data_IF_341647937443
#
_entry.id   IF_341647937443
#
_cell.length_a   1.000
_cell.length_b   1.000
_cell.length_c   1.000
_cell.angle_alpha   90.00
_cell.angle_beta   90.00
_cell.angle_gamma   90.00
#
_symmetry.space_group_name_H-M   'P 1'
#
loop_
_entity.id
_entity.type
_entity.pdbx_description
1 polymer ?
#
# COMPACT_ATOMS: atom_id res chain seq x y z
N UNK A 1 14.50 -2.09 -19.00
CA UNK A 1 14.25 -0.69 -19.73
C UNK A 1 16.27 -0.10 -19.38
N UNK A 2 17.30 -0.10 -20.38
CA UNK A 2 18.08 0.35 -20.12
C UNK A 2 18.35 1.90 -21.08
N UNK A 3 17.60 2.08 -21.78
CA UNK A 3 17.66 3.61 -22.66
C UNK A 3 16.16 3.61 -22.92
N UNK A 4 15.68 4.52 -22.29
CA UNK A 4 14.00 5.07 -22.41
C UNK A 4 13.88 5.61 -23.63
N UNK A 5 14.58 6.29 -24.17
CA UNK A 5 14.20 6.37 -26.35
C UNK A 5 14.36 5.18 -26.95
N UNK A 6 15.82 4.61 -26.45
CA UNK A 6 16.24 3.76 -27.78
C UNK A 6 15.02 1.94 -27.69
N UNK A 7 14.42 1.77 -26.35
CA UNK A 7 14.14 0.90 -25.68
C UNK A 7 12.07 1.36 -25.97
N UNK A 8 11.61 2.48 -26.64
CA UNK A 8 10.40 2.81 -26.25
C UNK A 8 9.50 2.02 -27.32
N UNK A 9 10.06 1.57 -27.54
CA UNK A 9 8.57 0.27 -28.70
C UNK A 9 8.31 -0.68 -27.91
N UNK A 10 9.66 -1.17 -27.46
CA UNK A 10 9.54 -2.36 -26.67
C UNK A 10 8.92 -2.00 -25.35
N UNK A 11 8.98 -1.18 -24.85
CA UNK A 11 8.09 -0.50 -23.32
C UNK A 11 6.95 -0.08 -23.66
N UNK A 12 6.50 0.53 -24.60
CA UNK A 12 4.87 0.33 -25.51
C UNK A 12 4.47 -1.40 -25.42
N UNK A 13 5.17 -2.31 -25.73
CA UNK A 13 4.56 -3.61 -26.03
C UNK A 13 4.73 -4.48 -24.66
N UNK A 14 5.49 -3.85 -23.81
CA UNK A 14 5.25 -4.16 -22.33
C UNK A 14 4.17 -3.46 -21.36
N UNK A 15 3.91 -2.48 -21.77
CA UNK A 15 3.11 -1.89 -20.96
C UNK A 15 1.55 -2.30 -21.99
N UNK A 16 1.40 -2.54 -22.74
CA UNK A 16 0.09 -3.16 -23.40
C UNK A 16 -0.81 -3.46 -22.56
N UNK A 17 -2.24 -3.20 -22.67
CA UNK A 17 -3.27 -3.95 -21.62
C UNK A 17 -3.31 -5.09 -21.77
N UNK A 18 -3.45 -5.87 -20.46
CA UNK A 18 -3.97 -7.17 -20.46
C UNK A 18 -5.08 -7.23 -21.39
N UNK A 19 -5.39 -8.35 -22.27
CA UNK A 19 -6.38 -8.91 -22.96
C UNK A 19 -7.59 -9.57 -21.93
N UNK A 20 -6.62 -10.24 -21.02
CA UNK A 20 -7.45 -11.56 -20.31
C UNK A 20 -6.57 -11.93 -19.18
N UNK A 21 -7.05 -12.95 -18.26
CA UNK A 21 -6.78 -13.40 -17.13
C UNK A 21 -7.58 -14.56 -16.50
N UNK A 22 -6.55 -15.76 -15.90
CA UNK A 22 -7.10 -16.87 -15.59
C UNK A 22 -7.49 -16.73 -13.94
N UNK A 23 -8.96 -16.52 -13.83
CA UNK A 23 -8.96 -15.76 -12.19
C UNK A 23 -8.96 -17.70 -11.27
N UNK A 24 -8.87 -18.48 -12.08
CA UNK A 24 -8.57 -20.03 -11.29
C UNK A 24 -8.35 -20.17 -10.12
N UNK A 25 -6.88 -19.59 -9.92
CA UNK A 25 -6.32 -19.71 -8.85
C UNK A 25 -6.86 -18.35 -7.59
N UNK A 26 -7.47 -17.67 -8.06
CA UNK A 26 -8.00 -16.42 -7.41
C UNK A 26 -9.22 -17.04 -6.59
N UNK A 27 -9.93 -18.06 -7.19
CA UNK A 27 -11.24 -18.40 -7.29
C UNK A 27 -10.67 -19.33 -5.93
N UNK A 28 -9.83 -20.36 -5.88
CA UNK A 28 -8.91 -21.57 -5.23
C UNK A 28 -8.68 -20.65 -4.09
N UNK A 29 -7.91 -19.54 -4.31
CA UNK A 29 -7.32 -19.18 -2.52
C UNK A 29 -8.63 -18.95 -1.97
N UNK A 30 -9.25 -17.84 -2.74
CA UNK A 30 -10.72 -17.63 -2.22
C UNK A 30 -11.82 -18.47 -1.23
N UNK A 31 -12.02 -19.58 -2.10
CA UNK A 31 -12.49 -20.68 -1.25
C UNK A 31 -11.86 -21.35 0.22
N UNK A 32 -10.62 -21.56 -0.42
CA UNK A 32 -9.39 -21.91 0.49
C UNK A 32 -9.63 -21.27 2.27
N UNK A 33 -9.60 -19.56 1.70
CA UNK A 33 -9.66 -18.56 2.94
C UNK A 33 -10.84 -18.81 3.94
N UNK A 34 -12.17 -19.45 3.20
CA UNK A 34 -13.63 -19.09 3.77
C UNK A 34 -13.76 -18.05 4.64
N UNK A 35 -14.05 -18.69 5.52
CA UNK A 35 -14.26 -17.51 6.64
C UNK A 35 -13.26 -16.82 7.82
N UNK A 36 -11.82 -17.40 7.35
CA UNK A 36 -10.64 -17.22 8.24
C UNK A 36 -10.23 -15.57 8.26
N UNK A 37 -10.78 -15.08 7.03
CA UNK A 37 -10.42 -13.46 6.73
C UNK A 37 -11.21 -12.88 5.89
N UNK A 38 -10.16 -11.58 5.30
CA UNK A 38 -10.85 -10.80 4.25
C UNK A 38 -9.94 -11.49 3.19
N UNK A 39 -10.34 -11.65 2.02
CA UNK A 39 -9.83 -11.90 0.60
C UNK A 39 -9.19 -10.29 -0.05
N UNK A 40 -8.15 -10.66 -0.18
CA UNK A 40 -7.91 -9.39 -0.57
C UNK A 40 -6.91 -9.16 -2.23
N UNK A 41 -6.92 -8.38 -3.18
CA UNK A 41 -6.11 -8.69 -4.46
C UNK A 41 -5.70 -7.37 -4.52
N UNK A 42 -4.79 -7.66 -5.02
CA UNK A 42 -3.60 -6.49 -5.31
C UNK A 42 -3.65 -6.38 -6.82
N UNK A 43 -3.43 -5.02 -7.10
CA UNK A 43 -3.53 -4.78 -8.76
C UNK A 43 -1.61 -3.59 -8.57
N UNK A 44 -1.40 -3.36 -9.92
CA UNK A 44 -0.31 -2.89 -10.29
C UNK A 44 -0.22 -1.26 -9.44
N UNK A 45 1.31 -1.43 -8.92
CA UNK A 45 1.45 -0.03 -8.27
C UNK A 45 1.55 0.89 -9.13
N UNK A 46 1.22 2.18 -8.42
CA UNK A 46 1.33 3.66 -9.29
C UNK A 46 2.71 4.10 -9.45
N UNK A 47 3.46 4.61 -10.48
CA UNK A 47 4.80 6.17 -10.32
C UNK A 47 6.11 4.70 -9.90
N UNK A 48 6.89 5.75 -9.37
CA UNK A 48 8.38 5.22 -9.61
C UNK A 48 8.70 3.56 -8.99
N UNK A 49 8.05 3.48 -7.93
CA UNK A 49 7.74 2.41 -7.39
C UNK A 49 7.92 0.70 -7.90
N UNK A 50 7.04 0.98 -8.90
CA UNK A 50 6.56 -0.03 -9.65
C UNK A 50 7.65 -0.18 -10.78
N UNK A 51 8.60 1.15 -11.71
CA UNK A 51 9.21 0.78 -12.26
C UNK A 51 10.35 0.48 -12.10
N UNK A 52 10.98 0.72 -10.37
CA UNK A 52 12.31 0.66 -9.87
C UNK A 52 12.61 -0.84 -10.01
N UNK A 53 11.20 -1.82 -9.45
CA UNK A 53 11.42 -3.20 -9.01
C UNK A 53 11.53 -3.92 -10.57
N UNK A 54 11.43 -3.96 -11.26
CA UNK A 54 10.33 -4.58 -12.96
C UNK A 54 11.29 -4.09 -13.96
N UNK A 55 11.68 -3.14 -13.99
CA UNK A 55 11.52 -2.65 -15.47
C UNK A 55 13.17 -1.62 -15.88
N UNK A 56 13.73 -0.83 -14.79
CA UNK A 56 14.53 -0.15 -15.09
C UNK A 56 16.37 -0.71 -14.54
N UNK A 57 17.21 -0.99 -15.66
CA UNK A 57 18.27 -1.49 -15.40
C UNK A 57 19.48 -0.65 -14.80
N UNK A 58 19.42 -1.10 -13.37
CA UNK A 58 20.35 -0.02 -12.52
C UNK A 58 19.09 0.86 -11.55
N UNK A 59 18.26 0.06 -11.30
CA UNK A 59 16.95 0.47 -10.32
C UNK A 59 16.37 2.14 -9.94
N UNK A 60 16.61 2.50 -9.35
CA UNK A 60 15.93 4.00 -8.97
C UNK A 60 16.94 5.17 -9.31
N UNK A 61 18.32 4.92 -9.18
CA UNK A 61 18.92 6.34 -10.06
C UNK A 61 19.00 6.36 -11.38
N UNK A 62 19.05 5.01 -12.28
CA UNK A 62 18.99 5.46 -14.02
C UNK A 62 17.00 6.37 -14.00
N UNK A 63 16.36 5.56 -13.18
CA UNK A 63 14.80 6.33 -13.48
C UNK A 63 14.80 7.39 -13.18
N UNK A 64 15.12 7.96 -11.92
CA UNK A 64 15.53 9.34 -11.71
C UNK A 64 15.96 10.21 -12.30
N UNK A 65 17.09 9.84 -13.15
CA UNK A 65 17.68 10.80 -14.29
C UNK A 65 16.85 10.46 -14.80
N UNK A 66 16.20 9.78 -15.74
CA UNK A 66 15.70 10.09 -16.94
C UNK A 66 13.97 10.62 -16.31
N UNK A 67 13.45 10.72 -15.38
CA UNK A 67 12.53 11.68 -14.90
C UNK A 67 12.98 13.68 -15.07
N UNK A 68 14.36 13.55 -14.72
CA UNK A 68 14.78 14.96 -15.02
C UNK A 68 14.86 15.45 -16.24
N UNK A 69 15.66 14.19 -17.28
CA UNK A 69 16.49 14.40 -18.42
C UNK A 69 15.40 14.02 -19.98
N UNK A 70 14.27 13.74 -19.50
CA UNK A 70 13.28 12.81 -20.37
C UNK A 70 11.70 13.40 -19.61
N UNK A 71 11.85 14.05 -19.16
CA UNK A 71 10.34 14.10 -18.53
C UNK A 71 9.16 13.97 -19.44
N UNK A 72 9.01 13.89 -20.80
CA UNK A 72 7.70 13.91 -21.17
C UNK A 72 7.52 12.71 -21.71
N UNK A 73 9.09 12.03 -21.76
CA UNK A 73 8.52 9.95 -21.91
C UNK A 73 8.44 9.53 -20.69
N UNK A 74 8.48 10.04 -19.19
CA UNK A 74 8.06 9.68 -17.94
C UNK A 74 6.92 9.81 -18.21
N UNK A 75 6.02 11.15 -18.77
CA UNK A 75 4.91 11.02 -18.55
C UNK A 75 4.39 9.95 -19.47
N UNK A 76 4.42 10.20 -20.82
CA UNK A 76 4.26 8.78 -21.52
C UNK A 76 4.01 7.63 -20.84
N UNK A 77 5.39 6.94 -20.05
CA UNK A 77 5.65 5.77 -19.25
C UNK A 77 4.41 6.09 -18.34
N UNK A 78 3.35 6.80 -17.32
CA UNK A 78 3.03 7.29 -16.88
C UNK A 78 1.29 6.49 -17.04
N UNK A 79 1.11 7.10 -18.48
CA UNK A 79 0.05 6.78 -19.03
C UNK A 79 -0.57 5.78 -19.70
N UNK A 80 1.25 4.89 -20.07
CA UNK A 80 0.89 3.73 -20.91
C UNK A 80 0.94 2.74 -19.49
N UNK A 81 1.27 3.31 -18.17
CA UNK A 81 0.93 2.02 -16.95
C UNK A 81 -0.76 2.38 -16.01
N UNK A 82 -1.18 3.81 -16.45
CA UNK A 82 -1.98 3.47 -16.29
C UNK A 82 -3.40 3.35 -16.76
N UNK A 83 -3.31 3.58 -18.23
CA UNK A 83 -4.01 2.15 -19.11
C UNK A 83 -4.34 0.73 -18.70
N UNK A 84 -2.83 -0.03 -18.01
CA UNK A 84 -3.17 -1.13 -17.95
C UNK A 84 -3.11 -1.22 -16.57
N UNK A 85 -2.73 -0.15 -15.63
CA UNK A 85 -3.36 -0.60 -13.99
C UNK A 85 -5.03 -0.44 -13.80
N UNK A 86 -5.66 0.40 -14.98
CA UNK A 86 -7.02 0.68 -14.96
C UNK A 86 -7.49 -0.72 -15.96
N UNK A 87 -7.22 -1.30 -16.35
CA UNK A 87 -7.21 -2.35 -16.98
C UNK A 87 -7.64 -3.71 -15.84
N UNK A 88 -6.76 -4.02 -15.40
CA UNK A 88 -6.40 -4.82 -14.31
C UNK A 88 -7.00 -4.31 -12.73
N UNK A 89 -7.70 -3.16 -12.83
CA UNK A 89 -8.53 -2.87 -11.85
C UNK A 89 -9.92 -3.66 -12.63
N UNK A 90 -10.40 -3.34 -14.02
CA UNK A 90 -11.82 -3.96 -14.18
C UNK A 90 -11.64 -5.32 -13.84
N UNK A 91 -10.63 -5.93 -14.36
CA UNK A 91 -10.66 -7.45 -14.18
C UNK A 91 -10.92 -7.99 -12.63
N UNK A 92 -9.82 -7.07 -11.73
CA UNK A 92 -9.69 -7.43 -10.09
C UNK A 92 -11.38 -7.46 -9.87
N UNK A 93 -12.04 -6.30 -10.19
CA UNK A 93 -13.52 -6.15 -10.22
C UNK A 93 -14.46 -6.77 -10.20
N UNK A 94 -14.59 -7.51 -11.57
CA UNK A 94 -14.97 -8.79 -11.99
C UNK A 94 -15.45 -9.88 -10.79
N UNK A 95 -14.28 -9.79 -10.09
CA UNK A 95 -14.08 -11.02 -8.93
C UNK A 95 -14.65 -10.74 -7.52
N UNK A 96 -14.97 -9.53 -7.41
CA UNK A 96 -15.84 -8.74 -6.23
C UNK A 96 -14.64 -9.06 -4.94
N UNK A 97 -13.38 -8.88 -4.92
CA UNK A 97 -12.91 -9.27 -3.68
C UNK A 97 -13.28 -8.43 -2.55
N UNK A 98 -12.93 -9.10 -1.35
CA UNK A 98 -13.45 -7.99 -0.35
C UNK A 98 -12.35 -6.53 0.13
N UNK A 99 -11.38 -6.56 -0.37
CA UNK A 99 -10.90 -5.27 -0.63
C UNK A 99 -9.69 -5.71 -2.26
N UNK A 100 -9.72 -4.39 -2.54
CA UNK A 100 -8.51 -4.26 -3.47
C UNK A 100 -7.26 -3.35 -2.66
N UNK A 101 -6.09 -4.16 -2.99
CA UNK A 101 -4.97 -3.59 -2.46
C UNK A 101 -3.96 -2.61 -3.39
N UNK A 102 -3.14 -1.86 -3.21
CA UNK A 102 -2.84 -0.52 -4.15
C UNK A 102 -1.61 -0.65 -3.23
N UNK A 103 -0.58 0.03 -4.25
CA UNK A 103 0.82 0.26 -3.53
C UNK A 103 1.19 -0.74 -3.21
N UNK A 104 2.73 -0.39 -2.78
CA UNK A 104 4.02 -1.50 -1.84
C UNK A 104 5.07 -0.62 -1.68
N UNK A 105 6.04 -1.62 -1.33
CA UNK A 105 6.76 -0.69 -0.66
C UNK A 105 7.53 0.26 -0.70
N UNK A 106 7.44 1.53 -0.42
CA UNK A 106 8.39 3.01 -0.41
C UNK A 106 7.75 3.49 -1.57
N UNK A 107 6.50 3.39 -1.90
CA UNK A 107 5.89 4.52 -2.91
C UNK A 107 6.22 5.61 -2.80
N UNK A 108 6.52 6.63 -1.34
CA UNK A 108 6.46 7.83 -1.45
C UNK A 108 7.68 7.52 -0.81
N UNK A 109 8.44 7.15 -0.21
CA UNK A 109 10.03 6.84 0.28
C UNK A 109 10.89 7.40 -0.91
N UNK A 110 10.69 6.45 -1.84
CA UNK A 110 11.55 6.32 -2.89
C UNK A 110 11.42 7.67 -4.05
N UNK A 111 10.37 8.20 -3.54
CA UNK A 111 10.38 9.35 -4.82
C UNK A 111 9.69 10.74 -3.58
N UNK A 112 10.17 11.99 -3.95
CA UNK A 112 9.51 13.14 -3.44
C UNK A 112 8.29 13.48 -3.55
N UNK A 113 7.43 13.84 -2.33
CA UNK A 113 6.18 14.68 -2.27
C UNK A 113 5.78 14.41 -4.00
N UNK A 114 6.34 15.91 -4.24
CA UNK A 114 6.29 16.71 -5.99
C UNK A 114 6.02 15.32 -6.43
N UNK A 115 7.15 14.21 -6.95
CA UNK A 115 7.08 13.34 -7.79
C UNK A 115 5.81 12.50 -7.42
N UNK A 116 5.29 11.55 -6.29
CA UNK A 116 4.59 11.12 -6.19
C UNK A 116 3.24 11.86 -6.58
N UNK A 117 3.02 13.02 -6.29
CA UNK A 117 1.86 13.88 -6.54
C UNK A 117 1.43 13.94 -7.94
N UNK A 118 2.94 13.92 -8.86
CA UNK A 118 2.25 13.93 -11.06
C UNK A 118 2.60 12.50 -10.96
N UNK A 119 3.05 11.38 -10.40
CA UNK A 119 3.32 10.20 -10.84
C UNK A 119 2.57 9.13 -10.35
N UNK A 120 2.24 9.18 -9.57
CA UNK A 120 0.80 8.33 -8.42
C UNK A 120 -0.19 8.30 -8.16
N UNK A 121 -0.38 9.89 -7.72
CA UNK A 121 -1.60 10.36 -7.12
C UNK A 121 -2.77 10.20 -8.33
N UNK A 122 -2.49 10.88 -9.31
CA UNK A 122 -3.94 10.58 -10.53
C UNK A 122 -4.22 8.89 -10.52
N UNK A 123 -3.31 7.75 -10.35
CA UNK A 123 -3.74 6.64 -10.68
C UNK A 123 -4.44 6.32 -9.57
N UNK A 124 -3.64 6.81 -8.07
CA UNK A 124 -4.67 6.12 -7.24
C UNK A 124 -5.75 6.68 -6.96
N UNK A 125 -5.99 7.92 -7.71
CA UNK A 125 -7.64 8.57 -7.72
C UNK A 125 -8.46 7.90 -8.72
N UNK A 126 -7.76 7.51 -9.58
CA UNK A 126 -8.72 7.12 -10.88
C UNK A 126 -9.51 5.43 -10.04
N UNK A 127 -8.08 4.75 -9.73
CA UNK A 127 -8.59 3.29 -9.62
C UNK A 127 -8.97 3.20 -7.78
N UNK A 128 -9.25 4.20 -7.03
CA UNK A 128 -9.71 4.36 -5.73
C UNK A 128 -11.56 4.65 -6.39
N UNK A 129 -11.48 5.44 -7.25
CA UNK A 129 -12.86 5.93 -7.82
C UNK A 129 -13.66 4.50 -8.48
N UNK A 130 -12.85 4.01 -9.63
CA UNK A 130 -13.58 2.53 -9.79
C UNK A 130 -13.94 1.57 -8.65
N UNK A 131 -13.27 1.55 -8.04
CA UNK A 131 -13.43 0.29 -6.48
C UNK A 131 -14.85 1.47 -5.88
N UNK A 132 -14.52 2.09 -5.41
CA UNK A 132 -15.73 2.81 -4.87
C UNK A 132 -17.22 2.46 -5.63
N UNK A 133 -17.06 3.10 -6.97
CA UNK A 133 -18.24 2.62 -7.79
C UNK A 133 -18.70 0.93 -7.67
N UNK A 134 -17.94 0.48 -7.69
CA UNK A 134 -18.20 -1.32 -7.72
C UNK A 134 -18.72 -1.23 -6.10
N UNK A 135 -18.56 -0.65 -5.05
CA UNK A 135 -18.75 -1.22 -3.48
C UNK A 135 -17.20 -1.86 -3.18
N UNK A 136 -15.95 -1.84 -3.52
CA UNK A 136 -15.26 -2.44 -3.45
C UNK A 136 -14.31 -1.80 -2.57
N UNK A 137 -13.76 -1.99 -1.25
CA UNK A 137 -13.04 -1.19 -0.50
C UNK A 137 -11.67 -1.12 -0.85
N UNK A 138 -10.47 -0.22 -0.63
CA UNK A 138 -9.51 -0.14 -1.11
C UNK A 138 -8.49 -0.04 0.32
N UNK A 139 -7.54 -0.68 -0.33
CA UNK A 139 -6.13 -0.14 0.72
C UNK A 139 -5.44 -0.36 0.60
N UNK A 140 -4.33 0.69 0.58
CA UNK A 140 -2.89 1.50 0.21
C UNK A 140 -1.89 1.36 0.96
N UNK A 141 -0.90 0.29 0.72
CA UNK A 141 0.63 0.13 1.03
C UNK A 141 1.71 0.70 0.75
N UNK A 142 2.27 1.78 2.02
CA UNK A 142 3.58 2.47 1.51
C UNK A 142 4.19 2.63 2.34
N UNK A 143 5.02 1.42 3.17
CA UNK A 143 6.01 1.73 4.22
C UNK A 143 7.29 2.83 4.16
N UNK A 144 7.91 2.87 5.32
CA UNK A 144 8.78 4.29 5.02
C UNK A 144 8.04 5.71 5.39
N UNK A 145 8.56 6.16 4.95
CA UNK A 145 7.68 7.90 5.07
C UNK A 145 6.60 8.56 3.78
N UNK A 146 5.83 8.44 4.56
CA UNK A 146 4.43 8.13 4.41
C UNK A 146 3.93 8.94 4.30
N UNK A 147 3.61 9.95 5.65
CA UNK A 147 2.90 11.41 5.93
C UNK A 147 2.45 11.99 4.68
N UNK A 148 2.82 12.16 3.99
CA UNK A 148 2.60 13.15 2.85
C UNK A 148 1.50 12.47 1.91
N UNK A 149 1.54 11.29 1.46
CA UNK A 149 1.11 10.52 0.90
C UNK A 149 -0.54 10.39 1.94
N UNK A 150 -0.13 9.43 3.59
CA UNK A 150 -1.35 9.59 4.13
C UNK A 150 -2.58 10.92 3.87
N UNK A 151 -1.90 12.40 3.99
CA UNK A 151 -2.55 13.58 3.70
C UNK A 151 -2.76 13.72 1.92
N UNK A 152 -2.34 13.64 0.78
CA UNK A 152 -2.51 13.31 -0.70
C UNK A 152 -3.99 12.46 -0.44
N UNK A 153 -3.84 10.87 0.24
CA UNK A 153 -4.92 10.14 -0.67
C UNK A 153 -5.95 10.79 0.71
N UNK A 154 -5.93 11.55 2.06
CA UNK A 154 -7.42 11.83 2.28
C UNK A 154 -8.00 12.84 1.90
N UNK A 155 -7.48 13.95 1.52
CA UNK A 155 -7.99 14.84 1.07
C UNK A 155 -7.90 14.58 -0.63
N UNK A 156 -7.79 14.07 -1.49
CA UNK A 156 -7.95 14.02 -2.98
C UNK A 156 -8.45 12.39 -3.59
N UNK A 157 -8.28 11.36 -2.85
CA UNK A 157 -9.10 9.88 -3.23
C UNK A 157 -10.22 8.98 -2.70
N UNK A 158 -10.54 8.57 -3.04
CA UNK A 158 -11.29 7.64 -2.54
C UNK A 158 -11.17 6.62 -1.70
N UNK A 159 -9.67 6.52 -1.15
CA UNK A 159 -9.00 5.08 -0.66
C UNK A 159 -9.82 5.15 0.66
N UNK A 160 -9.87 3.74 1.18
CA UNK A 160 -11.00 3.62 2.44
C UNK A 160 -9.78 3.34 3.42
N UNK A 161 -8.41 2.67 3.03
CA UNK A 161 -7.37 1.99 4.40
C UNK A 161 -5.76 2.41 3.69
N UNK A 162 -5.28 2.91 4.57
CA UNK A 162 -3.97 3.21 4.43
C UNK A 162 -3.42 2.35 5.33
N UNK A 163 -1.84 2.18 5.23
CA UNK A 163 -0.67 1.06 5.92
C UNK A 163 0.51 1.35 5.05
N UNK A 164 1.37 1.07 6.33
CA UNK A 164 1.28 0.74 7.75
C UNK A 164 1.49 2.20 8.78
N UNK A 165 1.77 2.75 8.22
CA UNK A 165 1.46 4.39 9.31
C UNK A 165 2.86 4.31 10.13
N UNK A 166 3.96 3.61 9.56
CA UNK A 166 5.23 3.92 10.30
C UNK A 166 5.86 5.46 11.26
N UNK A 167 6.22 4.57 12.20
CA UNK A 167 6.63 6.16 13.09
C UNK A 167 8.24 6.11 12.59
N UNK A 168 8.81 7.02 12.92
CA UNK A 168 10.32 7.45 13.42
C UNK A 168 11.17 6.22 14.08
N UNK A 169 12.82 5.55 13.66
CA UNK A 169 12.83 5.89 12.58
C UNK A 169 12.69 5.91 11.31
N UNK A 170 11.82 4.57 11.14
CA UNK A 170 11.59 4.01 9.38
C UNK A 170 10.99 4.73 8.85
N UNK A 171 9.58 5.51 9.53
CA UNK A 171 8.63 6.49 9.31
C UNK A 171 9.02 8.00 9.45
N UNK A 172 7.71 8.46 9.44
CA UNK A 172 7.39 9.82 10.08
C UNK A 172 6.00 10.16 10.31
N UNK A 173 5.26 9.06 10.67
CA UNK A 173 3.88 9.44 11.33
C UNK A 173 4.14 8.90 12.35
N UNK A 174 2.61 9.72 13.10
CA UNK A 174 2.27 10.17 14.12
C UNK A 174 1.30 9.59 14.18
N UNK A 175 0.77 8.39 14.86
CA UNK A 175 -0.83 7.60 14.99
C UNK A 175 -1.66 8.27 15.30
N UNK A 176 -1.47 8.96 16.85
CA UNK A 176 -2.52 9.95 17.16
C UNK A 176 -2.92 10.69 16.20
N UNK A 177 -1.96 11.73 15.56
CA UNK A 177 -2.37 12.74 14.62
C UNK A 177 -2.81 12.30 13.65
N UNK A 178 -1.99 11.48 12.70
CA UNK A 178 -3.07 10.76 11.86
C UNK A 178 -4.61 10.14 11.65
N UNK A 179 -4.65 9.82 13.30
CA UNK A 179 -6.57 9.58 13.45
C UNK A 179 -6.95 10.58 13.59
N UNK A 180 -6.27 11.44 14.27
CA UNK A 180 -6.82 13.02 14.83
C UNK A 180 -7.46 13.81 13.50
N UNK A 181 -6.80 13.84 12.46
CA UNK A 181 -6.63 14.50 11.16
C UNK A 181 -7.77 13.90 10.57
N UNK A 182 -7.31 12.53 10.32
CA UNK A 182 -7.75 12.08 8.60
C UNK A 182 -8.74 10.59 9.34
N UNK A 183 -9.00 9.83 10.76
CA UNK A 183 -9.37 9.01 10.56
C UNK A 183 -10.95 8.74 10.58
N UNK A 184 -11.36 10.07 10.12
CA UNK A 184 -13.05 10.18 9.94
C UNK A 184 -13.54 9.98 8.13
N UNK A 185 -11.90 9.84 7.52
CA UNK A 185 -12.05 9.50 6.24
C UNK A 185 -11.37 7.85 6.10
N UNK A 186 -9.81 8.03 6.71
CA UNK A 186 -9.15 7.12 6.30
C UNK A 186 -9.28 5.77 7.32
N UNK A 187 -9.46 4.51 7.28
CA UNK A 187 -9.63 3.42 8.30
C UNK A 187 -7.65 3.30 8.12
N UNK A 188 -6.79 3.16 9.30
CA UNK A 188 -5.83 3.25 9.50
C UNK A 188 -5.02 2.12 10.28
N UNK A 189 -4.45 1.11 9.18
CA UNK A 189 -3.68 -0.21 9.77
C UNK A 189 -2.33 0.33 9.99
N UNK A 190 -2.01 -0.27 11.40
CA UNK A 190 -0.03 0.07 11.77
C UNK A 190 -0.38 -0.51 13.04
N UNK A 191 0.66 -0.31 13.75
CA UNK A 191 2.02 0.37 13.14
C UNK A 191 2.94 -0.21 14.26
N UNK A 192 2.85 -1.16 15.00
CA UNK A 192 4.17 -1.48 15.51
C UNK A 192 5.40 -2.42 15.20
N UNK A 193 6.01 -1.12 15.36
CA UNK A 193 7.69 -1.25 14.89
C UNK A 193 8.02 -2.63 14.44
N UNK A 194 8.55 -2.71 13.22
CA UNK A 194 8.91 -4.15 13.03
C UNK A 194 10.45 -5.04 13.69
N UNK A 195 10.99 -4.26 14.05
CA UNK A 195 12.51 -4.12 14.56
C UNK A 195 12.60 -4.63 16.12
N UNK A 196 11.97 -3.16 16.51
CA UNK A 196 12.42 -2.86 18.03
C UNK A 196 10.99 -3.09 18.68
N UNK A 197 10.04 -3.41 18.45
CA UNK A 197 8.89 -3.97 19.04
C UNK A 197 8.81 -5.66 18.76
N UNK A 198 8.71 -5.93 17.37
CA UNK A 198 8.41 -6.90 17.20
C UNK A 198 9.74 -8.14 16.74
N UNK A 199 10.61 -7.53 16.64
CA UNK A 199 11.82 -8.81 16.48
C UNK A 199 12.46 -8.72 18.09
N UNK A 200 12.90 -7.98 18.07
CA UNK A 200 13.80 -7.36 19.22
C UNK A 200 13.24 -6.99 21.01
N UNK A 201 11.92 -6.91 21.01
CA UNK A 201 10.78 -6.75 22.17
C UNK A 201 10.38 -8.34 22.50
N UNK A 202 10.07 -7.78 24.21
CA UNK A 202 9.50 -9.02 24.65
C UNK A 202 7.88 -9.11 24.13
N UNK A 203 7.13 -10.12 24.68
CA UNK A 203 5.90 -10.55 24.33
C UNK A 203 5.08 -9.47 25.73
N UNK A 204 5.52 -8.90 26.55
CA UNK A 204 4.87 -8.02 27.19
C UNK A 204 5.21 -6.61 26.53
N UNK A 205 6.29 -6.45 26.28
CA UNK A 205 6.48 -4.98 25.62
C UNK A 205 6.11 -4.77 24.00
N UNK A 206 5.55 -6.07 23.39
CA UNK A 206 4.85 -6.09 22.30
C UNK A 206 3.17 -5.66 22.65
N UNK A 207 3.12 -6.20 24.54
CA UNK A 207 1.60 -6.28 24.41
C UNK A 207 1.51 -4.65 24.99
N UNK A 208 2.24 -3.72 25.39
CA UNK A 208 2.37 -2.84 25.90
C UNK A 208 2.04 -1.91 24.49
N UNK A 209 2.98 -2.01 24.04
CA UNK A 209 3.02 -0.94 22.44
C UNK A 209 1.62 -1.02 21.90
N UNK A 210 1.01 -2.79 21.48
CA UNK A 210 -0.14 -3.53 21.11
C UNK A 210 -1.03 -2.21 21.66
N UNK A 211 -1.43 -1.95 23.01
CA UNK A 211 -2.15 -1.13 23.92
C UNK A 211 -2.14 0.38 23.44
N UNK A 212 -1.31 0.70 23.63
CA UNK A 212 -0.82 2.51 23.07
C UNK A 212 -0.99 2.69 21.78
N UNK A 213 -0.93 1.51 20.79
CA UNK A 213 -1.33 1.88 19.15
C UNK A 213 -3.32 1.98 19.54
N UNK A 214 -3.61 0.97 19.93
CA UNK A 214 -5.10 0.69 20.06
C UNK A 214 -5.87 2.34 20.77
N UNK A 215 -5.21 2.58 21.78
CA UNK A 215 -5.18 3.93 22.89
C UNK A 215 -5.43 4.86 21.65
N UNK A 216 -4.12 5.24 20.77
CA UNK A 216 -4.05 6.06 19.98
C UNK A 216 -4.74 6.23 18.95
N UNK A 217 -5.60 5.00 18.28
CA UNK A 217 -6.06 5.28 16.95
C UNK A 217 -7.58 4.07 16.79
N UNK A 218 -8.30 3.82 17.79
CA UNK A 218 -9.24 2.53 18.30
C UNK A 218 -10.39 3.56 18.39
N UNK A 219 -10.61 4.57 19.12
CA UNK A 219 -11.34 5.71 19.59
C UNK A 219 -11.99 5.31 18.49
N UNK A 220 -13.73 5.27 18.05
CA UNK A 220 -14.20 5.36 17.13
C UNK A 220 -14.30 4.68 16.13
N UNK A 221 -13.47 3.28 15.97
CA UNK A 221 -13.46 2.82 14.92
C UNK A 221 -12.65 2.86 14.10
N UNK A 222 -12.40 2.42 12.81
CA UNK A 222 -11.64 3.14 11.55
C UNK A 222 -9.82 2.32 11.94
N UNK A 223 -9.91 1.33 12.89
CA UNK A 223 -8.37 0.91 13.25
C UNK A 223 -8.18 -0.37 13.12
N UNK A 224 -7.30 -0.98 12.71
CA UNK A 224 -6.36 -2.45 12.81
C UNK A 224 -5.28 -2.83 12.92
N UNK A 225 -5.10 -3.08 14.19
CA UNK A 225 -3.90 -3.34 14.76
C UNK A 225 -2.76 -4.10 13.99
N UNK A 226 -1.93 -3.69 13.70
CA UNK A 226 -0.96 -4.34 12.61
C UNK A 226 0.40 -4.13 13.18
N UNK A 227 1.15 -4.49 12.39
CA UNK A 227 3.11 -4.36 12.26
C UNK A 227 3.13 -2.98 11.38
N UNK A 228 4.57 -2.66 11.44
CA UNK A 228 4.52 -1.26 10.70
C UNK A 228 4.89 -1.57 9.33
N UNK A 229 4.94 -2.89 8.96
CA UNK A 229 5.92 -3.38 7.77
C UNK A 229 5.56 -5.15 7.68
N UNK A 230 6.28 -5.73 6.62
CA UNK A 230 6.57 -6.98 6.95
C UNK A 230 7.69 -7.31 7.87
N UNK A 231 6.98 -8.23 9.19
CA UNK A 231 8.04 -8.86 9.91
C UNK A 231 9.00 -10.01 9.23
N UNK A 232 10.34 -9.81 9.86
CA UNK A 232 11.35 -10.39 9.68
C UNK A 232 11.06 -11.91 9.79
N UNK A 233 12.15 -12.96 8.94
CA UNK A 233 11.66 -14.47 9.35
C UNK A 233 11.94 -14.47 10.71
N UNK A 234 12.60 -14.29 11.53
CA UNK A 234 13.37 -14.42 12.59
C UNK A 234 12.47 -13.81 13.89
N UNK A 235 11.11 -13.12 13.43
CA UNK A 235 10.56 -12.42 14.66
C UNK A 235 9.87 -13.74 14.88
N UNK A 236 9.82 -13.45 16.56
CA UNK A 236 9.60 -14.87 17.60
C UNK A 236 7.68 -14.36 17.95
N UNK A 237 7.41 -16.38 17.59
CA UNK A 237 6.18 -16.20 17.26
C UNK A 237 5.51 -15.70 18.68
N UNK A 238 6.01 -15.84 19.58
CA UNK A 238 5.21 -15.40 21.15
C UNK A 238 4.92 -14.07 20.71
N UNK A 239 5.29 -13.19 19.81
CA UNK A 239 5.48 -11.31 19.90
C UNK A 239 4.52 -11.43 19.19
N UNK A 240 3.91 -12.19 17.73
CA UNK A 240 3.17 -11.86 17.27
C UNK A 240 1.49 -12.60 17.55
N UNK A 241 1.85 -13.32 18.70
CA UNK A 241 0.66 -13.86 19.71
C UNK A 241 0.28 -13.35 20.70
N UNK A 242 0.79 -12.22 21.11
CA UNK A 242 1.00 -11.42 21.90
C UNK A 242 0.26 -10.24 21.81
N UNK A 243 0.38 -9.76 20.14
CA UNK A 243 -0.06 -8.70 19.35
C UNK A 243 -1.47 -8.98 19.10
N UNK A 244 -1.95 -10.15 18.61
CA UNK A 244 -2.97 -11.02 18.45
C UNK A 244 -3.81 -11.03 19.47
N UNK A 245 -3.58 -11.66 20.71
CA UNK A 245 -3.90 -11.48 21.86
C UNK A 245 -4.94 -10.07 22.54
N UNK A 246 -3.57 -9.37 22.70
CA UNK A 246 -4.30 -7.95 22.73
C UNK A 246 -5.45 -7.48 21.72
N UNK A 247 -5.38 -7.46 20.43
CA UNK A 247 -5.97 -7.13 19.70
C UNK A 247 -7.78 -7.53 19.66
N UNK A 248 -7.64 -9.12 20.39
CA UNK A 248 -9.16 -9.84 20.73
C UNK A 248 -9.37 -9.33 22.12
N UNK A 249 -8.64 -9.00 22.98
CA UNK A 249 -8.95 -8.40 24.28
C UNK A 249 -9.47 -7.40 24.63
N UNK A 250 -8.50 -6.45 24.57
CA UNK A 250 -8.17 -5.10 24.43
C UNK A 250 -8.99 -4.12 23.37
N UNK A 251 -8.42 -4.56 22.67
CA UNK A 251 -8.97 -4.03 20.84
C UNK A 251 -10.66 -4.65 20.68
N UNK A 252 -11.36 -4.59 21.27
CA UNK A 252 -12.62 -5.05 20.63
C UNK A 252 -13.55 -3.72 20.98
N UNK A 253 -14.07 -3.53 20.08
CA UNK A 253 -15.17 -1.93 19.74
C UNK A 253 -16.36 -2.60 20.20
N UNK A 254 -17.00 -1.44 21.16
CA UNK A 254 -18.39 -1.69 22.25
C UNK A 254 -19.23 -0.71 21.34
#
# INVERSE_FOLDING_TARGET
IKDLERDWELVKQWYAEPVGYDPSLLREQRRSLGELGAFGVQVCYPGLQFWVGADFHGGLAPLTYAYYDKHDLILELRELHDRRATKEMEMVLEERPDFVLLGGSGTITMQSPAIARELSLPTIKKLTRMAREAGVPTMLHSCGKERALVEMCAEETDLNCINPVEPPPTGDCDLAEIKQKYGHKLAIMGNLHTITVMLMGTPEEVARASREAIDAAGKGGGFILSTGDQCGRDTPDENIRAMVEIAKTYGQYH
#
